data_IF_101751880390
#
_entry.id   IF_101751880390
#
_cell.length_a   1.000
_cell.length_b   1.000
_cell.length_c   1.000
_cell.angle_alpha   90.00
_cell.angle_beta   90.00
_cell.angle_gamma   90.00
#
_symmetry.space_group_name_H-M   'P 1'
#
loop_
_entity.id
_entity.type
_entity.pdbx_description
1 polymer ?
#
# COMPACT_ATOMS: atom_id res chain seq x y z
N UNK A 1 2.96 -5.80 30.34
CA UNK A 1 2.66 -4.21 30.11
C UNK A 1 4.19 -3.84 29.49
N UNK A 2 3.26 -2.90 28.60
CA UNK A 2 4.14 -2.12 27.26
C UNK A 2 4.74 -1.31 28.54
N UNK A 3 6.56 -1.02 28.48
CA UNK A 3 7.06 -0.14 28.56
C UNK A 3 7.01 0.97 28.15
N UNK A 4 7.32 2.26 28.87
CA UNK A 4 6.98 3.69 28.09
C UNK A 4 8.14 4.13 26.66
N UNK A 5 9.49 3.39 26.85
CA UNK A 5 10.50 3.01 25.60
C UNK A 5 9.75 2.45 24.66
N UNK A 6 9.22 1.20 24.71
CA UNK A 6 8.21 0.05 23.82
C UNK A 6 7.39 1.05 23.44
N UNK A 7 6.36 1.67 24.07
CA UNK A 7 5.18 2.45 23.97
C UNK A 7 5.67 3.78 22.48
N UNK A 8 7.25 4.55 22.85
CA UNK A 8 7.29 5.52 22.08
C UNK A 8 7.79 4.75 20.35
N UNK A 9 8.96 3.61 20.63
CA UNK A 9 8.89 2.78 19.53
C UNK A 9 8.06 2.26 18.24
N UNK A 10 6.55 1.44 19.01
CA UNK A 10 5.72 1.40 18.24
C UNK A 10 5.08 3.21 17.79
N UNK A 11 4.71 4.24 18.16
CA UNK A 11 4.56 5.26 17.82
C UNK A 11 5.44 6.12 16.77
N UNK A 12 7.06 5.85 17.14
CA UNK A 12 7.72 6.16 15.79
C UNK A 12 7.49 5.29 14.95
N UNK A 13 7.60 3.98 15.06
CA UNK A 13 6.84 2.55 13.73
C UNK A 13 5.77 3.01 13.12
N UNK A 14 4.99 3.35 14.06
CA UNK A 14 3.43 3.86 12.74
C UNK A 14 3.62 5.31 11.92
N UNK A 15 4.15 6.09 12.79
CA UNK A 15 4.50 7.29 11.87
C UNK A 15 5.31 6.93 11.13
N UNK A 16 6.25 6.13 10.81
CA UNK A 16 6.86 5.59 9.75
C UNK A 16 6.24 4.83 8.55
N UNK A 17 5.20 4.18 8.89
CA UNK A 17 4.44 3.14 7.92
C UNK A 17 3.07 3.85 7.57
N UNK A 18 2.60 4.89 8.44
CA UNK A 18 1.11 5.04 7.82
C UNK A 18 1.29 6.83 7.62
N UNK A 19 1.99 6.85 6.33
CA UNK A 19 1.79 8.07 5.91
C UNK A 19 0.74 8.51 4.51
N UNK A 20 0.99 9.76 4.14
CA UNK A 20 0.11 10.77 3.26
C UNK A 20 0.55 9.47 1.91
N UNK A 21 0.34 9.72 1.36
CA UNK A 21 0.83 9.40 -0.79
C UNK A 21 -0.61 9.68 -1.63
N UNK A 22 -0.07 10.57 -2.30
CA UNK A 22 -0.80 10.43 -3.92
C UNK A 22 -0.33 9.88 -4.73
N UNK A 23 -1.23 8.73 -5.28
CA UNK A 23 -1.73 7.88 -6.26
C UNK A 23 -0.67 6.84 -5.91
N UNK A 24 0.14 5.81 -6.48
CA UNK A 24 0.76 4.73 -6.63
C UNK A 24 2.53 4.60 -6.13
N UNK A 25 2.91 4.08 -5.16
CA UNK A 25 3.95 4.76 -4.35
C UNK A 25 5.12 4.38 -5.56
N UNK A 26 5.27 2.77 -6.34
CA UNK A 26 5.72 2.47 -6.77
C UNK A 26 6.16 3.01 -8.34
N UNK A 27 4.75 3.77 -9.34
CA UNK A 27 5.17 4.98 -10.33
C UNK A 27 6.02 5.82 -10.22
N UNK A 28 5.30 6.49 -9.00
CA UNK A 28 6.01 7.64 -8.36
C UNK A 28 7.38 7.79 -7.66
N UNK A 29 8.13 6.51 -7.40
CA UNK A 29 9.38 6.14 -6.81
C UNK A 29 10.16 6.38 -7.93
N UNK A 30 9.65 5.44 -9.19
CA UNK A 30 10.00 5.95 -10.26
C UNK A 30 10.46 7.32 -11.18
N UNK A 31 9.54 8.25 -10.70
CA UNK A 31 9.56 9.48 -11.41
C UNK A 31 10.38 10.32 -10.09
N UNK A 32 10.28 9.88 -9.23
CA UNK A 32 11.60 10.63 -8.23
C UNK A 32 13.25 10.22 -8.24
N UNK A 33 13.18 8.84 -8.98
CA UNK A 33 14.34 8.46 -9.39
C UNK A 33 14.91 9.08 -10.63
N UNK A 34 13.67 9.40 -11.37
CA UNK A 34 14.51 9.99 -12.77
C UNK A 34 14.27 11.19 -12.43
N UNK A 35 13.98 12.00 -11.59
CA UNK A 35 13.94 13.50 -11.17
C UNK A 35 15.44 14.19 -10.22
N UNK A 36 15.81 12.92 -9.90
CA UNK A 36 16.93 12.92 -9.17
C UNK A 36 18.11 13.05 -10.42
N UNK A 37 18.22 11.86 -11.47
CA UNK A 37 18.91 11.64 -12.38
C UNK A 37 19.00 12.79 -13.48
N UNK A 38 17.68 13.54 -13.86
CA UNK A 38 17.76 14.62 -14.59
C UNK A 38 18.06 15.96 -13.43
N UNK A 39 18.50 15.84 -12.48
CA UNK A 39 18.72 17.27 -11.49
C UNK A 39 20.23 16.74 -12.01
N UNK A 40 20.64 15.90 -11.60
CA UNK A 40 22.31 15.15 -11.86
C UNK A 40 22.66 15.70 -12.93
N UNK A 41 22.44 15.41 -13.74
CA UNK A 41 22.57 15.84 -15.20
C UNK A 41 22.57 17.28 -15.71
N UNK A 42 21.85 18.10 -14.86
CA UNK A 42 21.55 19.86 -15.12
C UNK A 42 20.69 19.99 -16.49
N UNK A 43 20.09 19.02 -17.21
CA UNK A 43 19.97 19.54 -18.24
C UNK A 43 18.57 18.75 -18.54
N UNK A 44 17.77 18.81 -19.20
CA UNK A 44 16.68 17.68 -19.71
C UNK A 44 17.20 16.72 -20.87
N UNK A 45 16.55 15.39 -20.47
CA UNK A 45 17.80 14.59 -20.82
C UNK A 45 16.93 14.17 -22.56
N UNK A 46 17.48 13.64 -23.39
CA UNK A 46 17.40 13.42 -24.63
C UNK A 46 16.99 11.94 -24.43
N UNK A 47 17.26 10.87 -24.06
CA UNK A 47 17.19 9.64 -23.82
C UNK A 47 17.46 9.03 -21.88
N UNK A 48 16.72 8.27 -21.68
CA UNK A 48 15.98 7.78 -20.29
C UNK A 48 16.10 6.42 -20.49
N UNK A 49 16.86 5.95 -19.73
CA UNK A 49 16.87 4.19 -19.91
C UNK A 49 16.53 3.49 -18.10
N UNK A 50 15.59 3.09 -18.01
CA UNK A 50 15.02 2.65 -16.32
C UNK A 50 15.00 1.13 -16.44
N UNK A 51 16.36 0.52 -15.28
CA UNK A 51 16.05 -0.72 -15.59
C UNK A 51 15.33 -0.64 -13.87
N UNK A 52 14.10 -1.93 -13.65
CA UNK A 52 13.20 -2.29 -12.08
C UNK A 52 13.72 -3.62 -12.12
N UNK A 53 13.72 -3.60 -11.04
CA UNK A 53 13.08 -5.06 -10.23
C UNK A 53 11.95 -5.87 -10.94
N UNK A 54 11.53 -6.89 -10.92
CA UNK A 54 10.09 -7.00 -11.09
C UNK A 54 8.94 -7.10 -10.36
N UNK A 55 8.85 -6.67 -9.25
CA UNK A 55 8.17 -5.97 -8.36
C UNK A 55 7.76 -4.89 -8.65
N UNK A 56 8.31 -3.71 -9.02
CA UNK A 56 8.41 -2.63 -9.26
C UNK A 56 7.83 -2.38 -10.38
N UNK A 57 7.92 -3.38 -11.38
CA UNK A 57 7.40 -3.17 -12.76
C UNK A 57 6.41 -3.48 -12.86
N UNK A 58 5.93 -4.74 -11.75
CA UNK A 58 4.67 -5.47 -12.08
C UNK A 58 3.74 -4.44 -11.84
N UNK A 59 3.60 -3.93 -10.74
CA UNK A 59 3.48 -3.04 -9.31
C UNK A 59 2.80 -1.01 -10.66
N UNK A 60 3.89 -0.95 -11.45
CA UNK A 60 3.46 0.43 -11.89
C UNK A 60 2.92 0.45 -13.04
N UNK A 61 2.87 -0.98 -14.07
CA UNK A 61 2.41 -1.24 -15.45
C UNK A 61 0.82 -0.34 -15.79
N UNK A 62 0.49 -1.05 -14.78
CA UNK A 62 -1.64 -0.74 -14.79
C UNK A 62 -2.01 0.16 -13.92
N UNK A 63 -1.30 1.28 -12.93
CA UNK A 63 -2.26 2.11 -12.18
C UNK A 63 -2.12 3.12 -13.14
N UNK A 64 -3.18 4.24 -12.38
CA UNK A 64 -2.78 5.67 -13.41
C UNK A 64 -2.41 6.23 -12.49
N UNK A 65 -1.66 7.59 -13.13
CA UNK A 65 -0.27 8.17 -13.18
C UNK A 65 -1.63 9.99 -12.28
N UNK A 66 -1.63 9.96 -11.15
CA UNK A 66 -2.18 11.27 -10.60
C UNK A 66 -2.22 12.62 -11.73
N UNK A 67 -3.23 13.02 -11.95
CA UNK A 67 -3.56 14.49 -12.50
C UNK A 67 -3.74 13.78 -14.52
N UNK A 68 -2.91 12.88 -14.80
CA UNK A 68 -2.50 12.57 -16.02
C UNK A 68 -3.93 12.75 -17.22
N UNK A 69 -4.82 11.45 -16.39
CA UNK A 69 -6.07 10.53 -17.14
C UNK A 69 -5.00 9.60 -17.69
N UNK A 70 -3.76 9.06 -17.42
CA UNK A 70 -2.73 8.47 -18.43
C UNK A 70 -2.54 6.83 -16.90
N UNK A 71 -2.22 6.16 -17.75
CA UNK A 71 -1.66 4.82 -17.23
C UNK A 71 -0.01 4.70 -17.22
N UNK A 72 0.43 3.84 -16.34
CA UNK A 72 1.90 3.19 -16.29
C UNK A 72 3.13 3.90 -16.29
N UNK A 73 4.05 3.57 -16.38
CA UNK A 73 5.39 4.34 -16.23
C UNK A 73 5.62 5.11 -16.90
N UNK A 74 5.23 4.99 -18.45
CA UNK A 74 5.98 5.81 -19.37
C UNK A 74 5.77 7.89 -19.12
N UNK A 75 4.74 7.80 -18.81
CA UNK A 75 3.94 8.81 -18.61
C UNK A 75 4.68 9.89 -17.09
N UNK A 76 4.58 8.54 -15.78
CA UNK A 76 5.50 9.10 -14.86
C UNK A 76 7.13 9.38 -14.71
N UNK A 77 7.68 8.07 -15.68
CA UNK A 77 9.14 9.06 -16.28
C UNK A 77 8.83 10.25 -17.36
N UNK A 78 8.30 10.60 -17.73
CA UNK A 78 8.38 11.99 -18.84
C UNK A 78 8.24 13.34 -17.65
N UNK A 79 7.27 12.74 -17.03
CA UNK A 79 6.96 13.72 -16.01
C UNK A 79 8.03 14.43 -15.06
N UNK A 80 8.80 12.68 -14.28
CA UNK A 80 9.80 13.25 -13.92
C UNK A 80 11.02 13.81 -14.28
N UNK A 81 11.13 13.35 -15.47
CA UNK A 81 12.02 14.45 -16.24
C UNK A 81 11.73 16.11 -16.80
N UNK A 82 10.59 16.10 -16.58
CA UNK A 82 9.99 17.51 -17.00
C UNK A 82 9.92 18.30 -16.23
N UNK A 83 9.13 18.01 -14.60
CA UNK A 83 8.80 18.81 -13.91
C UNK A 83 9.51 18.29 -12.30
N UNK A 84 10.39 16.91 -12.54
CA UNK A 84 10.05 16.61 -11.07
C UNK A 84 11.24 17.10 -10.35
N UNK A 85 10.86 17.05 -8.85
CA UNK A 85 11.92 17.83 -7.88
C UNK A 85 11.77 16.46 -7.10
N UNK A 86 13.25 16.37 -6.40
CA UNK A 86 13.79 14.94 -6.21
C UNK A 86 13.21 15.42 -4.22
N UNK A 87 13.36 16.56 -3.90
CA UNK A 87 13.32 17.08 -2.38
C UNK A 87 11.41 16.72 -2.26
N UNK A 88 10.82 16.61 -3.11
CA UNK A 88 9.07 16.53 -3.12
C UNK A 88 9.13 14.97 -2.57
N UNK A 89 9.93 14.21 -2.79
CA UNK A 89 9.82 12.37 -2.17
C UNK A 89 8.71 11.55 -2.92
N UNK A 90 7.94 11.31 -2.37
CA UNK A 90 6.53 11.17 -3.18
C UNK A 90 5.70 11.94 -3.93
N UNK A 91 5.72 13.01 -3.38
CA UNK A 91 4.63 13.86 -4.09
C UNK A 91 5.55 14.86 -5.16
N UNK A 92 6.79 13.82 -6.25
CA UNK A 92 7.71 14.27 -7.06
C UNK A 92 6.58 15.06 -8.26
N UNK A 93 5.58 14.68 -8.41
CA UNK A 93 4.82 14.98 -9.52
C UNK A 93 3.34 16.27 -9.29
N UNK A 94 3.72 16.80 -8.26
CA UNK A 94 2.24 17.36 -7.25
C UNK A 94 2.31 18.48 -8.24
N UNK A 95 3.18 19.09 -9.23
CA UNK A 95 2.84 20.33 -9.74
C UNK A 95 2.63 20.33 -11.27
N UNK A 96 2.01 18.70 -11.72
CA UNK A 96 1.91 18.64 -12.83
C UNK A 96 0.92 19.68 -13.36
N UNK A 97 0.70 20.00 -14.45
CA UNK A 97 -0.41 20.93 -15.17
C UNK A 97 -0.84 20.21 -16.54
N UNK A 98 -2.28 20.64 -17.19
CA UNK A 98 -2.58 19.78 -18.09
C UNK A 98 -1.07 19.91 -19.24
N UNK A 99 -0.81 21.09 -19.64
CA UNK A 99 0.08 21.80 -20.53
C UNK A 99 1.28 21.00 -20.36
N UNK A 100 2.29 20.31 -19.33
CA UNK A 100 3.08 19.26 -19.44
C UNK A 100 3.05 18.30 -19.25
N UNK A 101 1.66 17.69 -18.95
CA UNK A 101 1.27 16.15 -19.53
C UNK A 101 1.08 15.93 -21.06
N UNK A 102 0.70 16.88 -21.71
CA UNK A 102 0.54 17.33 -23.44
C UNK A 102 2.41 17.09 -23.42
N UNK A 103 3.25 17.94 -22.94
CA UNK A 103 4.78 17.74 -23.15
C UNK A 103 5.17 16.18 -22.90
N UNK A 104 4.93 15.55 -21.42
CA UNK A 104 5.26 14.68 -21.40
C UNK A 104 4.22 13.32 -22.54
N UNK A 105 3.47 13.58 -23.10
CA UNK A 105 2.89 12.59 -24.51
C UNK A 105 3.77 12.42 -25.70
N UNK A 106 4.02 13.97 -25.48
CA UNK A 106 4.80 14.29 -27.02
C UNK A 106 6.33 13.28 -26.74
N UNK A 107 6.59 13.67 -25.39
CA UNK A 107 7.85 12.83 -24.86
C UNK A 107 8.39 11.39 -25.25
N UNK A 108 6.87 11.05 -24.50
CA UNK A 108 6.76 9.60 -25.16
C UNK A 108 6.77 8.87 -26.65
N UNK A 109 6.27 10.25 -27.16
CA UNK A 109 5.83 9.56 -28.90
C UNK A 109 7.33 9.71 -29.42
N UNK A 110 8.04 10.73 -29.04
CA UNK A 110 9.51 10.57 -29.66
C UNK A 110 10.64 9.13 -29.25
N UNK A 111 10.04 7.97 -28.44
CA UNK A 111 10.55 7.14 -28.18
C UNK A 111 11.90 7.52 -27.25
N UNK A 112 12.26 8.52 -26.22
CA UNK A 112 12.94 8.61 -25.73
C UNK A 112 12.91 7.70 -24.16
N UNK A 113 12.12 7.03 -24.09
CA UNK A 113 12.41 5.57 -22.61
C UNK A 113 12.52 4.69 -23.19
N UNK A 114 13.05 4.01 -22.16
CA UNK A 114 13.74 2.79 -22.32
C UNK A 114 13.34 1.81 -20.95
N UNK A 115 12.53 1.12 -21.25
CA UNK A 115 11.80 0.67 -19.39
C UNK A 115 12.47 -1.39 -20.10
N UNK A 116 13.36 -1.64 -18.79
CA UNK A 116 13.87 -3.22 -18.98
C UNK A 116 13.85 -3.73 -17.69
N UNK A 117 14.08 -4.89 -17.68
CA UNK A 117 14.20 -5.64 -16.59
C UNK A 117 15.43 -5.60 -16.03
N UNK A 118 15.26 -5.47 -14.82
CA UNK A 118 17.14 -5.59 -14.04
C UNK A 118 17.34 -7.51 -13.47
N UNK A 119 18.02 -7.43 -14.57
CA UNK A 119 18.45 -9.17 -14.68
C UNK A 119 19.34 -9.28 -13.08
N UNK A 120 19.45 -10.95 -12.50
CA UNK A 120 20.48 -11.15 -11.48
C UNK A 120 19.96 -10.24 -10.18
N UNK A 121 18.94 -10.00 -9.71
CA UNK A 121 18.72 -9.05 -8.32
C UNK A 121 17.96 -9.78 -7.72
N UNK A 122 18.25 -9.57 -6.56
CA UNK A 122 17.65 -10.33 -5.16
C UNK A 122 16.23 -9.56 -4.74
N UNK A 123 16.67 -7.45 -5.06
CA UNK A 123 16.42 -6.71 -4.32
C UNK A 123 14.58 -6.60 -5.06
N UNK A 124 13.67 -7.02 -4.45
CA UNK A 124 12.12 -7.04 -4.58
C UNK A 124 11.78 -5.30 -4.68
N UNK A 125 12.79 -4.44 -4.19
CA UNK A 125 12.49 -2.93 -4.43
C UNK A 125 13.88 -2.47 -5.19
N UNK A 126 13.70 -2.34 -6.69
CA UNK A 126 15.21 -1.81 -6.76
C UNK A 126 14.66 -0.83 -8.40
N UNK A 127 15.39 0.65 -8.58
CA UNK A 127 15.06 1.42 -9.27
C UNK A 127 16.32 1.47 -9.67
N UNK A 128 16.87 1.93 -11.10
CA UNK A 128 18.02 2.47 -11.63
C UNK A 128 17.43 3.45 -12.67
N UNK A 129 17.90 4.42 -13.08
CA UNK A 129 17.58 5.30 -13.76
C UNK A 129 18.64 6.04 -14.74
N UNK A 130 19.01 5.90 -15.94
CA UNK A 130 20.39 6.47 -16.42
C UNK A 130 19.65 7.42 -17.64
N UNK A 131 20.18 8.76 -17.37
CA UNK A 131 19.52 10.30 -18.12
C UNK A 131 20.61 10.49 -18.78
N UNK A 132 20.54 10.52 -20.27
CA UNK A 132 21.46 11.29 -20.85
C UNK A 132 21.38 12.37 -22.17
N UNK A 133 22.04 13.24 -22.46
CA UNK A 133 22.20 14.50 -23.67
C UNK A 133 23.71 14.55 -23.59
N UNK A 134 23.46 14.33 -25.15
CA UNK A 134 24.81 14.29 -25.85
C UNK A 134 25.65 13.29 -25.10
N UNK A 135 26.83 13.71 -24.98
CA UNK A 135 27.93 13.01 -24.65
C UNK A 135 27.93 13.08 -22.80
N UNK A 136 26.71 14.06 -22.47
CA UNK A 136 26.94 13.71 -20.56
C UNK A 136 25.72 12.65 -20.40
N UNK A 137 25.71 12.18 -19.06
CA UNK A 137 25.05 10.79 -18.45
C UNK A 137 25.24 11.32 -16.67
N UNK A 138 24.03 10.98 -16.07
CA UNK A 138 23.70 10.32 -14.94
C UNK A 138 22.88 9.32 -14.66
N UNK A 139 23.17 8.92 -13.68
CA UNK A 139 22.49 7.82 -12.66
C UNK A 139 22.16 7.71 -11.49
N UNK A 140 20.92 7.31 -11.27
CA UNK A 140 20.45 7.42 -9.97
C UNK A 140 20.21 6.26 -9.83
N UNK A 141 19.76 5.53 -8.43
CA UNK A 141 19.39 5.02 -7.89
C UNK A 141 19.13 4.73 -6.80
N UNK A 142 17.20 3.89 -6.49
CA UNK A 142 16.92 3.78 -5.69
C UNK A 142 16.75 2.31 -5.09
N UNK A 143 16.94 1.55 -3.85
CA UNK A 143 16.99 0.42 -3.33
C UNK A 143 16.14 0.31 -2.38
N UNK A 144 15.59 -1.03 -1.95
CA UNK A 144 14.91 -1.26 -0.24
C UNK A 144 13.86 -0.33 0.25
N UNK A 145 13.56 1.09 0.00
CA UNK A 145 12.72 1.56 0.35
C UNK A 145 12.34 2.87 -1.44
N UNK A 146 10.97 3.37 -1.05
CA UNK A 146 10.66 3.57 -2.13
C UNK A 146 11.58 5.16 -2.63
N UNK A 147 11.90 5.82 -1.54
CA UNK A 147 12.82 7.02 -1.59
C UNK A 147 14.35 7.15 -1.08
N UNK A 148 14.93 5.82 -0.79
CA UNK A 148 16.06 5.30 -0.54
C UNK A 148 16.96 5.12 -1.56
N UNK A 149 17.59 6.81 -1.76
CA UNK A 149 18.37 6.70 -2.82
C UNK A 149 20.06 6.07 -2.34
N UNK A 150 20.88 5.06 -3.11
CA UNK A 150 21.81 4.43 -3.11
C UNK A 150 23.00 4.52 -3.71
N UNK A 151 22.85 5.31 -4.87
CA UNK A 151 24.07 5.68 -5.82
C UNK A 151 23.42 6.97 -6.61
N UNK A 152 24.11 7.70 -6.74
CA UNK A 152 24.00 8.96 -7.59
C UNK A 152 25.52 9.13 -8.41
N UNK A 153 25.97 9.07 -9.67
CA UNK A 153 26.75 9.43 -10.33
C UNK A 153 26.54 10.69 -11.19
N UNK A 154 27.23 11.25 -12.29
CA UNK A 154 27.49 12.42 -13.11
C UNK A 154 28.72 11.88 -13.81
N UNK A 155 28.82 11.86 -15.24
CA UNK A 155 30.32 11.64 -16.02
C UNK A 155 30.96 10.28 -15.43
N UNK A 156 30.65 9.44 -14.64
CA UNK A 156 31.63 8.22 -14.25
C UNK A 156 31.87 8.97 -12.64
N UNK A 157 31.84 10.50 -11.75
CA UNK A 157 31.67 10.67 -11.29
C UNK A 157 31.00 10.81 -10.10
N UNK A 158 31.06 9.20 -9.04
CA UNK A 158 30.64 9.47 -7.88
C UNK A 158 30.27 10.28 -6.83
N UNK A 159 28.82 10.96 -6.92
CA UNK A 159 28.59 12.12 -5.81
C UNK A 159 28.06 11.27 -4.84
N UNK A 160 27.83 9.87 -4.83
CA UNK A 160 26.80 9.74 -3.56
C UNK A 160 26.48 8.03 -3.53
N UNK A 161 26.73 7.93 -2.71
CA UNK A 161 27.55 6.24 -2.58
C UNK A 161 26.90 5.61 -1.14
N UNK A 162 25.53 4.75 -0.87
CA UNK A 162 25.50 3.74 0.32
C UNK A 162 25.55 2.63 0.10
N UNK A 163 26.32 2.11 1.44
CA UNK A 163 26.54 0.17 1.02
C UNK A 163 25.28 -0.12 1.33
N UNK A 164 24.89 -0.71 0.51
CA UNK A 164 23.39 -1.42 0.61
C UNK A 164 23.90 -2.99 0.39
N UNK A 165 23.84 -3.13 2.17
CA UNK A 165 23.91 -4.46 2.60
C UNK A 165 22.34 -5.36 2.68
N UNK A 166 22.31 -6.22 1.22
CA UNK A 166 21.23 -6.59 1.29
C UNK A 166 20.99 -7.78 3.04
N UNK A 167 20.11 -7.31 3.44
CA UNK A 167 19.98 -7.68 4.86
C UNK A 167 20.75 -7.15 6.21
N UNK A 168 20.28 -7.03 7.09
CA UNK A 168 20.16 -6.73 8.50
C UNK A 168 21.69 -5.41 8.82
N UNK A 169 21.34 -3.98 8.33
CA UNK A 169 21.35 -2.81 9.12
C UNK A 169 21.05 -3.45 10.69
N UNK A 170 22.41 -3.26 11.54
CA UNK A 170 22.40 -3.30 12.92
C UNK A 170 21.25 -4.15 13.66
N UNK A 171 21.45 -5.12 14.48
CA UNK A 171 21.16 -5.15 15.85
C UNK A 171 20.78 -4.20 16.48
N UNK A 172 20.18 -3.52 16.18
CA UNK A 172 18.91 -2.44 16.84
C UNK A 172 17.78 -3.15 17.31
N UNK A 173 17.29 -4.16 18.36
CA UNK A 173 16.45 -4.90 18.83
C UNK A 173 15.03 -4.75 17.86
N UNK A 174 14.86 -5.32 16.34
CA UNK A 174 13.89 -5.34 16.03
C UNK A 174 12.83 -5.12 16.78
N UNK A 175 12.07 -4.35 17.04
CA UNK A 175 10.79 -4.63 17.77
C UNK A 175 9.57 -5.70 17.28
N UNK A 176 9.89 -6.37 18.27
CA UNK A 176 9.07 -8.05 18.25
C UNK A 176 7.36 -7.78 18.73
N UNK A 177 6.44 -6.80 17.20
CA UNK A 177 5.17 -7.47 18.17
C UNK A 177 4.23 -9.03 17.58
N UNK A 178 3.52 -8.83 18.50
CA UNK A 178 2.67 -9.99 18.86
C UNK A 178 1.21 -9.48 18.77
N UNK A 179 0.27 -10.20 18.39
CA UNK A 179 -0.99 -9.83 18.33
C UNK A 179 -1.52 -8.99 19.39
N UNK A 180 -1.20 -10.08 20.90
CA UNK A 180 -1.47 -9.16 22.01
C UNK A 180 -0.57 -7.96 22.41
N UNK A 181 0.44 -7.74 21.69
CA UNK A 181 1.05 -6.60 22.22
C UNK A 181 0.09 -5.81 21.49
N UNK A 182 -0.21 -5.64 20.55
CA UNK A 182 -0.74 -4.78 19.56
C UNK A 182 -2.15 -4.46 19.88
N UNK A 183 -2.68 -5.84 20.18
CA UNK A 183 -4.01 -4.98 21.12
C UNK A 183 -3.97 -4.57 22.60
N UNK A 184 -3.34 -4.95 23.29
CA UNK A 184 -2.85 -3.73 24.53
C UNK A 184 -2.22 -2.03 24.52
N UNK A 185 -1.20 -1.89 23.01
CA UNK A 185 -1.33 -1.40 23.07
C UNK A 185 -2.32 -0.02 22.79
N UNK A 186 -3.48 -0.76 21.48
CA UNK A 186 -4.06 0.33 20.79
C UNK A 186 -5.43 0.67 22.31
N UNK A 187 -5.12 -0.35 23.29
CA UNK A 187 -6.49 -0.08 24.38
C UNK A 187 -5.72 0.77 25.45
N UNK A 188 -4.45 0.40 25.82
CA UNK A 188 -4.09 1.22 27.04
C UNK A 188 -3.11 2.28 26.79
N UNK A 189 -2.95 2.47 25.37
CA UNK A 189 -1.69 3.80 24.99
C UNK A 189 -2.81 4.98 25.43
N UNK A 190 -2.25 6.18 26.37
CA UNK A 190 -2.83 7.36 26.44
C UNK A 190 -3.53 7.76 25.27
N UNK A 191 -4.77 8.21 24.62
CA UNK A 191 -5.31 8.96 23.56
C UNK A 191 -4.63 9.81 23.14
N UNK A 192 -4.13 10.94 23.82
CA UNK A 192 -3.31 12.35 23.70
C UNK A 192 -2.03 11.98 22.48
N UNK A 193 -1.76 10.19 23.19
CA UNK A 193 -0.43 10.10 21.92
C UNK A 193 -0.83 9.17 20.83
N UNK A 194 -2.15 9.08 20.63
CA UNK A 194 -2.88 7.99 19.64
C UNK A 194 -3.49 9.15 18.65
N UNK A 195 -4.01 9.78 19.12
CA UNK A 195 -5.01 10.45 18.24
C UNK A 195 -4.43 10.84 16.72
N UNK A 196 -3.24 11.05 16.72
CA UNK A 196 -3.17 11.03 15.35
C UNK A 196 -3.91 10.08 14.22
N UNK A 197 -4.03 9.19 14.63
CA UNK A 197 -4.59 7.96 13.60
C UNK A 197 -5.90 8.49 13.04
N UNK A 198 -6.64 9.20 13.63
CA UNK A 198 -7.87 10.04 13.23
C UNK A 198 -7.61 10.86 11.70
N UNK A 199 -6.32 11.06 10.96
CA UNK A 199 -5.76 11.64 10.08
C UNK A 199 -5.91 10.45 8.84
N UNK A 200 -5.84 8.98 9.29
CA UNK A 200 -6.58 7.75 8.46
C UNK A 200 -7.56 7.85 7.68
N UNK A 201 -8.81 8.38 8.75
CA UNK A 201 -9.51 8.30 8.75
C UNK A 201 -10.41 9.70 7.65
N UNK A 202 -10.06 10.79 7.84
CA UNK A 202 -10.00 12.08 7.16
C UNK A 202 -9.62 12.19 5.80
N UNK A 203 -8.46 11.50 5.39
CA UNK A 203 -7.88 11.09 3.81
C UNK A 203 -8.79 10.27 3.20
N UNK A 204 -8.56 9.05 3.95
CA UNK A 204 -9.45 8.21 3.15
C UNK A 204 -11.09 8.31 2.57
N UNK A 205 -11.60 8.52 3.52
CA UNK A 205 -12.88 9.22 3.65
C UNK A 205 -13.26 10.29 2.45
N UNK A 206 -12.41 11.20 2.60
CA UNK A 206 -12.10 12.24 1.42
C UNK A 206 -11.97 11.54 0.11
N UNK A 207 -11.48 10.38 -0.15
CA UNK A 207 -11.16 9.93 -1.43
C UNK A 207 -12.33 8.84 -1.60
N UNK A 208 -12.85 8.54 -0.91
CA UNK A 208 -14.33 8.11 -0.92
C UNK A 208 -15.39 8.38 -1.54
N UNK A 209 -15.57 9.73 -0.95
CA UNK A 209 -16.21 10.85 -1.41
C UNK A 209 -15.73 11.46 -3.03
N UNK A 210 -14.85 11.75 -3.11
CA UNK A 210 -14.50 12.07 -4.47
C UNK A 210 -14.85 11.29 -5.33
N UNK A 211 -14.68 9.92 -5.35
CA UNK A 211 -14.93 8.70 -5.83
C UNK A 211 -16.88 8.65 -6.69
N UNK A 212 -17.41 9.06 -5.38
CA UNK A 212 -18.78 9.27 -6.03
C UNK A 212 -19.35 10.27 -6.60
N UNK A 213 -18.75 11.40 -6.25
CA UNK A 213 -18.62 12.35 -7.47
C UNK A 213 -18.39 12.41 -9.07
N UNK A 214 -17.39 11.75 -9.40
CA UNK A 214 -16.30 11.63 -10.62
C UNK A 214 -17.01 9.98 -11.16
N UNK A 215 -15.83 10.09 -12.15
CA UNK A 215 -15.74 8.38 -12.74
C UNK A 215 -14.72 8.03 -12.91
N UNK A 216 -14.33 6.44 -11.94
CA UNK A 216 -12.77 6.48 -11.57
C UNK A 216 -12.46 4.95 -11.52
N UNK A 217 -11.85 4.31 -12.14
CA UNK A 217 -11.82 3.05 -12.16
C UNK A 217 -12.92 2.07 -12.56
N UNK A 218 -13.55 1.37 -12.37
CA UNK A 218 -14.69 0.35 -12.80
C UNK A 218 -15.70 1.15 -11.85
N UNK A 219 -15.70 2.02 -11.10
CA UNK A 219 -16.99 2.96 -10.50
C UNK A 219 -17.48 1.67 -9.97
N UNK A 220 -16.95 1.00 -9.12
CA UNK A 220 -17.65 -0.12 -7.99
C UNK A 220 -18.14 0.35 -6.80
N UNK A 221 -17.42 1.49 -6.00
CA UNK A 221 -17.89 2.05 -4.83
C UNK A 221 -19.14 2.69 -5.17
N UNK A 222 -19.42 3.32 -6.30
CA UNK A 222 -20.37 4.10 -6.68
C UNK A 222 -21.55 3.40 -7.80
N UNK A 223 -20.95 2.12 -7.83
CA UNK A 223 -22.19 1.48 -8.52
C UNK A 223 -22.78 0.59 -7.21
N UNK A 224 -21.90 0.32 -5.84
CA UNK A 224 -22.50 -0.48 -4.79
C UNK A 224 -23.28 0.74 -3.76
N UNK A 225 -23.92 1.92 -4.66
CA UNK A 225 -24.77 2.77 -4.09
C UNK A 225 -26.12 2.79 -4.92
N UNK A 226 -26.20 1.65 -5.76
CA UNK A 226 -26.91 1.73 -6.82
C UNK A 226 -28.53 0.92 -6.64
N UNK A 227 -29.65 1.24 -7.52
CA UNK A 227 -30.81 0.55 -7.32
C UNK A 227 -30.34 -1.29 -7.31
N UNK A 228 -29.41 -1.65 -8.43
CA UNK A 228 -29.06 -3.13 -8.21
C UNK A 228 -28.41 -3.36 -6.54
N UNK A 229 -27.52 -2.90 -6.08
CA UNK A 229 -27.21 -2.90 -5.03
C UNK A 229 -28.27 -3.12 -3.85
N UNK A 230 -29.29 -2.45 -3.25
CA UNK A 230 -30.30 -2.19 -2.88
C UNK A 230 -31.10 -3.29 -2.94
N UNK A 231 -31.52 -3.79 -3.81
CA UNK A 231 -32.42 -5.16 -3.95
C UNK A 231 -31.65 -6.35 -3.83
N UNK A 232 -30.10 -6.37 -3.58
CA UNK A 232 -29.12 -7.37 -3.13
C UNK A 232 -28.85 -7.74 -1.73
N UNK A 233 -28.48 -6.35 -1.16
CA UNK A 233 -27.71 -6.24 0.05
C UNK A 233 -28.26 -5.15 0.67
N UNK A 234 -29.34 -4.80 0.88
CA UNK A 234 -29.79 -3.51 1.45
C UNK A 234 -29.23 -2.05 1.38
N UNK A 235 -29.61 -1.40 2.28
CA UNK A 235 -28.96 0.01 2.62
C UNK A 235 -28.71 -0.53 4.18
N UNK A 236 -27.32 -0.91 4.25
CA UNK A 236 -26.85 -1.95 5.45
C UNK A 236 -25.46 -1.02 5.48
N UNK A 237 -24.87 -0.85 6.95
CA UNK A 237 -24.08 -0.93 7.44
C UNK A 237 -22.60 -1.83 6.10
N UNK A 238 -22.80 -3.04 6.26
CA UNK A 238 -22.27 -3.71 5.45
C UNK A 238 -21.90 -3.30 4.38
N UNK A 239 -23.41 -3.05 3.02
CA UNK A 239 -22.87 -2.25 1.98
C UNK A 239 -22.61 -0.70 2.06
N UNK A 240 -22.36 0.16 2.84
CA UNK A 240 -21.31 0.69 3.17
C UNK A 240 -20.18 1.08 2.69
N UNK A 241 -19.59 -0.25 4.10
CA UNK A 241 -18.49 -0.53 4.30
C UNK A 241 -17.61 -0.78 2.85
N UNK A 242 -18.33 -1.64 1.95
CA UNK A 242 -17.91 -1.96 0.41
C UNK A 242 -17.76 -1.03 -0.35
N UNK A 243 -18.60 -0.16 0.32
CA UNK A 243 -18.90 1.04 -0.86
C UNK A 243 -17.85 2.11 -0.95
N UNK A 244 -17.62 2.50 0.32
CA UNK A 244 -16.29 3.29 0.85
C UNK A 244 -15.25 3.31 0.67
N UNK A 245 -15.17 1.77 0.86
CA UNK A 245 -13.46 1.24 0.68
C UNK A 245 -13.16 1.15 -0.96
N UNK A 246 -14.11 0.27 -1.69
CA UNK A 246 -13.88 -0.13 -3.32
C UNK A 246 -14.22 1.50 -3.52
N UNK A 247 -14.65 2.50 -3.35
CA UNK A 247 -14.57 3.84 -3.93
C UNK A 247 -13.39 4.87 -3.79
N UNK A 248 -12.90 4.74 -2.64
CA UNK A 248 -11.26 4.84 -2.00
C UNK A 248 -10.29 4.78 -3.18
N UNK A 249 -10.66 2.93 -3.40
CA UNK A 249 -9.30 2.55 -4.03
C UNK A 249 -9.85 2.39 -5.62
N UNK A 250 -11.08 3.27 -6.13
CA UNK A 250 -11.11 2.83 -7.55
C UNK A 250 -11.04 4.74 -8.14
N UNK A 251 -11.11 5.75 -7.32
CA UNK A 251 -10.41 6.87 -6.73
C UNK A 251 -8.66 7.07 -7.44
N UNK A 252 -8.09 6.28 -6.43
CA UNK A 252 -6.66 5.82 -6.22
C UNK A 252 -6.24 5.77 -7.52
N UNK A 253 -6.57 4.39 -7.79
CA UNK A 253 -6.05 3.18 -8.86
C UNK A 253 -6.74 4.08 -10.39
N UNK A 254 -7.31 4.95 -10.39
CA UNK A 254 -7.15 6.11 -11.80
C UNK A 254 -6.51 6.84 -11.65
N UNK A 255 -5.98 7.41 -10.75
CA UNK A 255 -5.53 8.85 -10.70
C UNK A 255 -5.56 9.71 -10.35
N UNK A 256 -6.72 9.48 -9.44
CA UNK A 256 -7.61 11.17 -9.01
C UNK A 256 -6.16 12.15 -8.14
N UNK A 257 -6.11 13.16 -8.17
CA UNK A 257 -4.99 13.99 -7.37
C UNK A 257 -5.74 13.93 -6.19
N UNK A 258 -5.86 12.94 -5.52
CA UNK A 258 -6.03 12.81 -3.80
C UNK A 258 -4.84 12.47 -3.02
N UNK A 259 -5.09 12.61 -1.81
CA UNK A 259 -4.20 12.10 -0.92
C UNK A 259 -4.77 11.20 -0.28
N UNK A 260 -4.50 9.89 -0.33
CA UNK A 260 -5.10 8.98 0.71
C UNK A 260 -3.68 8.42 1.88
N UNK A 261 -4.52 8.20 3.56
CA UNK A 261 -3.30 7.70 4.02
C UNK A 261 -3.19 5.74 3.66
N UNK A 262 -1.80 5.72 3.43
CA UNK A 262 -1.32 4.31 3.14
C UNK A 262 -1.10 3.67 4.15
N UNK A 263 -0.43 2.94 4.60
CA UNK A 263 0.00 1.94 5.49
C UNK A 263 1.19 0.85 4.59
N UNK A 264 2.47 0.56 5.64
CA UNK A 264 3.56 0.13 4.90
C UNK A 264 3.59 -0.18 3.42
N UNK A 265 3.84 0.97 3.16
CA UNK A 265 4.11 1.48 1.44
C UNK A 265 2.80 1.58 0.52
N UNK A 266 1.74 1.08 0.78
CA UNK A 266 0.30 1.28 0.01
C UNK A 266 -0.70 1.53 0.22
N UNK A 267 -1.11 2.35 -0.31
CA UNK A 267 -1.80 3.32 -0.30
C UNK A 267 -3.53 2.42 0.04
N UNK A 268 -3.65 1.55 -0.80
CA UNK A 268 -4.82 0.38 -0.63
C UNK A 268 -4.59 -0.30 0.79
N UNK A 269 -3.40 -0.72 1.24
CA UNK A 269 -3.85 -1.10 2.39
C UNK A 269 -4.24 -0.11 3.86
N UNK A 270 -3.50 1.16 3.91
CA UNK A 270 -4.19 1.96 4.23
C UNK A 270 -5.35 2.45 4.15
N UNK A 271 -5.55 2.29 2.73
CA UNK A 271 -8.05 2.64 2.79
C UNK A 271 -8.70 1.41 3.77
N UNK A 272 -8.33 -0.01 3.19
CA UNK A 272 -8.45 -1.31 3.85
C UNK A 272 -8.65 -1.16 4.97
N UNK A 273 -7.52 -0.58 5.85
CA UNK A 273 -7.67 -0.95 7.38
C UNK A 273 -8.49 0.27 8.07
N UNK A 274 -8.36 1.14 7.14
CA UNK A 274 -8.76 2.35 7.77
C UNK A 274 -10.93 2.88 7.45
N UNK A 275 -11.59 2.19 6.37
CA UNK A 275 -12.62 2.56 6.18
C UNK A 275 -13.52 1.67 6.66
N UNK A 276 -13.16 0.78 6.59
CA UNK A 276 -14.46 -0.36 7.18
C UNK A 276 -14.45 -0.65 8.67
N UNK A 277 -13.71 0.41 9.44
CA UNK A 277 -13.68 0.23 10.60
C UNK A 277 -13.99 1.77 10.98
N UNK A 278 -13.66 3.22 10.22
CA UNK A 278 -14.45 4.21 10.26
C UNK A 278 -15.92 4.30 9.93
N UNK A 279 -16.18 3.70 8.58
CA UNK A 279 -17.97 3.44 8.48
C UNK A 279 -18.71 2.47 9.32
N UNK A 280 -18.33 1.22 10.08
CA UNK A 280 -18.54 0.74 11.11
C UNK A 280 -18.99 1.41 12.89
N UNK A 281 -17.82 2.45 12.48
CA UNK A 281 -17.62 2.89 13.84
C UNK A 281 -19.42 4.54 13.53
N UNK A 282 -19.15 5.15 12.43
CA UNK A 282 -20.11 6.31 12.20
C UNK A 282 -21.62 5.71 12.27
N UNK A 283 -21.90 4.37 11.85
CA UNK A 283 -23.26 3.49 11.42
C UNK A 283 -23.58 3.15 12.77
N UNK A 284 -22.40 2.71 13.26
CA UNK A 284 -23.07 2.67 15.07
C UNK A 284 -23.27 3.22 16.25
N UNK A 285 -22.88 4.59 16.20
CA UNK A 285 -22.78 5.85 16.98
C UNK A 285 -21.66 5.47 17.91
N UNK A 286 -20.41 5.24 17.29
CA UNK A 286 -19.26 5.14 18.29
C UNK A 286 -18.81 6.14 19.08
N UNK A 287 -17.92 6.34 19.67
CA UNK A 287 -16.97 7.34 20.20
C UNK A 287 -15.81 7.93 19.03
N UNK A 288 -15.51 8.99 19.68
CA UNK A 288 -14.02 9.55 19.10
C UNK A 288 -13.06 8.22 19.75
N UNK A 289 -13.50 8.45 20.82
CA UNK A 289 -12.02 7.40 21.55
C UNK A 289 -12.08 6.26 21.01
N UNK A 290 -13.36 5.20 20.94
CA UNK A 290 -13.83 3.57 20.44
C UNK A 290 -13.07 3.85 18.98
N UNK A 291 -13.50 5.13 17.89
CA UNK A 291 -12.69 4.94 16.81
C UNK A 291 -11.32 5.15 16.69
N UNK A 292 -10.55 6.16 17.78
CA UNK A 292 -8.56 6.15 17.74
C UNK A 292 -8.26 4.66 17.76
N UNK A 293 -8.80 4.09 18.83
CA UNK A 293 -8.95 2.42 19.24
C UNK A 293 -8.49 1.92 18.31
N UNK A 294 -10.19 1.38 17.49
CA UNK A 294 -10.25 0.68 16.91
C UNK A 294 -9.05 0.79 15.39
N UNK A 295 -9.06 2.14 15.01
CA UNK A 295 -8.28 2.23 13.82
C UNK A 295 -6.83 1.95 14.28
N UNK A 296 -6.07 2.43 15.65
CA UNK A 296 -5.29 1.72 16.20
C UNK A 296 -5.05 0.91 15.99
N UNK A 297 -5.44 -0.16 16.47
CA UNK A 297 -5.73 -1.55 16.16
C UNK A 297 -5.39 -2.34 15.27
N UNK A 298 -6.68 -1.59 14.00
CA UNK A 298 -6.47 -2.45 12.63
C UNK A 298 -5.14 -1.74 12.07
N UNK A 299 -4.81 -0.34 12.57
CA UNK A 299 -3.56 0.08 11.44
C UNK A 299 -1.74 -0.95 11.88
N UNK A 300 -2.02 -1.21 13.09
CA UNK A 300 -1.03 -1.73 13.80
C UNK A 300 -0.55 -3.47 13.58
N UNK A 301 -1.72 -4.14 13.59
CA UNK A 301 -2.18 -5.51 13.29
C UNK A 301 -1.49 -5.53 11.53
N UNK A 302 -1.83 -4.24 10.64
CA UNK A 302 -1.48 -4.18 9.25
C UNK A 302 0.20 -4.72 9.42
N UNK A 303 0.75 -3.34 10.02
CA UNK A 303 2.19 -3.14 10.50
C UNK A 303 2.45 -4.55 10.92
N UNK A 304 2.33 -4.82 12.27
CA UNK A 304 2.74 -6.45 12.08
C UNK A 304 2.94 -7.32 11.52
N UNK A 305 1.93 -7.88 10.90
CA UNK A 305 1.84 -9.25 9.66
C UNK A 305 2.90 -8.60 8.31
N UNK A 306 2.79 -7.49 8.55
CA UNK A 306 3.76 -6.29 7.47
C UNK A 306 5.33 -6.85 7.39
N UNK A 307 5.68 -6.81 8.87
CA UNK A 307 6.85 -6.96 9.34
C UNK A 307 7.80 -7.98 9.07
N UNK A 308 6.54 -9.86 9.25
CA UNK A 308 7.35 -10.70 9.01
C UNK A 308 7.24 -11.05 6.80
N UNK A 309 6.07 -10.36 6.57
CA UNK A 309 5.59 -10.42 5.23
C UNK A 309 7.06 -10.07 3.98
N UNK A 310 7.38 -8.65 4.53
CA UNK A 310 7.74 -7.94 3.77
C UNK A 310 7.05 -6.72 2.55
N UNK A 311 7.49 -5.71 2.66
CA UNK A 311 6.94 -4.90 1.70
C UNK A 311 6.24 -5.04 0.25
N UNK A 312 6.75 -6.06 -0.31
CA UNK A 312 6.21 -6.52 -1.54
C UNK A 312 6.27 -7.93 -1.64
N UNK A 313 5.12 -8.64 -2.13
CA UNK A 313 5.37 -10.15 -2.31
C UNK A 313 4.26 -10.44 -3.25
N UNK A 314 4.19 -11.77 -3.97
CA UNK A 314 2.60 -11.90 -4.49
C UNK A 314 1.53 -12.23 -4.17
N UNK A 315 1.64 -11.69 -2.17
CA UNK A 315 0.25 -12.25 -1.85
C UNK A 315 -0.14 -10.76 -1.75
N UNK A 316 -1.59 -10.20 -1.71
CA UNK A 316 -2.06 -9.13 -1.98
C UNK A 316 -2.53 -8.78 -0.59
N UNK A 317 -1.83 -7.34 -0.95
CA UNK A 317 -1.77 -6.70 0.13
C UNK A 317 -3.13 -6.33 1.07
N UNK A 318 -3.92 -6.31 0.28
CA UNK A 318 -5.61 -6.35 0.97
C UNK A 318 -6.00 -7.09 2.15
N UNK A 319 -5.33 -8.78 1.78
CA UNK A 319 -6.03 -9.81 2.73
C UNK A 319 -5.23 -8.89 3.85
N UNK A 320 -3.72 -8.57 4.39
CA UNK A 320 -3.34 -8.18 5.08
C UNK A 320 -4.18 -7.32 6.28
N UNK A 321 -4.72 -6.48 5.12
CA UNK A 321 -4.65 -5.19 5.56
C UNK A 321 -6.92 -4.99 6.15
N UNK A 322 -7.28 -6.29 5.56
CA UNK A 322 -8.76 -6.23 5.64
C UNK A 322 -8.50 -7.22 6.96
N UNK A 323 -7.34 -8.25 7.23
CA UNK A 323 -7.01 -8.46 8.51
C UNK A 323 -7.13 -7.34 9.71
N UNK A 324 -6.27 -6.27 9.49
CA UNK A 324 -6.36 -5.41 10.31
C UNK A 324 -7.82 -4.59 10.66
N UNK A 325 -8.80 -4.37 10.06
CA UNK A 325 -10.01 -4.02 9.92
C UNK A 325 -10.83 -4.66 10.56
N UNK A 326 -11.17 -6.17 10.51
CA UNK A 326 -11.59 -7.18 11.08
C UNK A 326 -11.58 -7.15 12.74
N UNK A 327 -9.96 -6.89 12.81
CA UNK A 327 -9.74 -6.46 14.29
C UNK A 327 -10.34 -5.59 14.83
N UNK A 328 -10.67 -4.34 13.84
CA UNK A 328 -11.24 -3.03 14.63
C UNK A 328 -12.76 -3.19 14.76
N UNK A 329 -13.20 -4.10 13.91
CA UNK A 329 -14.61 -4.22 13.61
C UNK A 329 -15.19 -5.19 15.00
N UNK A 330 -14.31 -6.04 15.30
CA UNK A 330 -14.48 -7.09 16.63
C UNK A 330 -14.55 -6.66 17.25
N UNK A 331 -13.75 -5.19 17.91
CA UNK A 331 -13.34 -4.58 19.07
C UNK A 331 -14.52 -4.00 19.29
N UNK A 332 -15.27 -3.27 18.42
CA UNK A 332 -16.47 -2.30 17.94
C UNK A 332 -17.53 -2.21 18.38
N UNK A 333 -17.66 -4.21 18.11
CA UNK A 333 -18.83 -4.89 18.61
C UNK A 333 -18.51 -5.54 19.93
N UNK A 334 -17.89 -5.04 20.66
CA UNK A 334 -17.21 -5.56 22.31
C UNK A 334 -16.35 -6.56 22.01
N UNK A 335 -15.87 -7.01 21.44
CA UNK A 335 -15.14 -8.25 21.28
C UNK A 335 -13.99 -8.68 22.34
N UNK A 336 -13.54 -9.37 23.04
CA UNK A 336 -12.69 -9.62 23.61
C UNK A 336 -11.44 -9.59 22.63
N UNK A 337 -9.70 -10.04 23.35
CA UNK A 337 -8.85 -10.50 22.54
C UNK A 337 -9.07 -11.42 21.96
N UNK A 338 -9.86 -12.60 22.95
CA UNK A 338 -9.59 -13.93 21.90
C UNK A 338 -10.55 -13.95 20.68
N UNK A 339 -11.89 -13.06 20.79
CA UNK A 339 -12.64 -12.67 19.46
C UNK A 339 -11.76 -12.31 18.22
N UNK A 340 -11.03 -11.28 18.52
CA UNK A 340 -9.65 -10.00 18.07
C UNK A 340 -8.90 -11.91 17.17
N UNK A 341 -8.67 -12.69 18.41
CA UNK A 341 -7.60 -13.64 17.75
C UNK A 341 -8.53 -14.32 16.53
N UNK A 342 -9.45 -14.85 17.16
CA UNK A 342 -10.11 -15.65 15.90
C UNK A 342 -10.90 -14.72 14.96
N UNK A 343 -11.00 -13.71 14.71
CA UNK A 343 -11.40 -12.88 13.62
C UNK A 343 -9.72 -13.41 12.62
N UNK A 344 -8.82 -12.84 13.29
CA UNK A 344 -7.14 -13.23 12.38
C UNK A 344 -7.33 -14.37 11.49
N UNK A 345 -7.37 -15.49 12.54
CA UNK A 345 -7.56 -17.09 11.90
C UNK A 345 -8.47 -17.07 10.77
N UNK A 346 -9.49 -16.59 11.30
CA UNK A 346 -10.82 -16.85 10.44
C UNK A 346 -10.46 -15.92 8.79
N UNK A 347 -9.65 -15.07 8.91
CA UNK A 347 -9.55 -14.23 7.77
C UNK A 347 -7.93 -14.66 7.12
N UNK A 348 -7.08 -15.53 7.75
CA UNK A 348 -5.95 -16.15 7.30
C UNK A 348 -6.70 -17.75 6.76
N UNK A 349 -7.67 -18.22 7.12
CA UNK A 349 -8.12 -19.76 6.89
C UNK A 349 -8.87 -19.49 5.27
N UNK A 350 -9.39 -17.85 4.85
CA UNK A 350 -10.02 -17.66 3.38
C UNK A 350 -9.68 -17.03 2.80
N UNK A 351 -8.28 -16.01 3.24
CA UNK A 351 -8.25 -15.06 2.01
C UNK A 351 -6.52 -15.58 1.48
N UNK A 352 -5.60 -16.64 1.84
CA UNK A 352 -4.06 -17.04 2.05
C UNK A 352 -4.15 -16.96 0.45
N UNK A 353 -4.87 -17.53 -0.13
CA UNK A 353 -5.02 -17.87 -1.54
C UNK A 353 -5.16 -16.50 -2.68
N UNK A 354 -5.27 -15.38 -2.44
CA UNK A 354 -5.33 -14.21 -3.19
C UNK A 354 -4.39 -13.52 -3.72
N UNK A 355 -3.48 -13.89 -4.88
CA UNK A 355 -2.75 -13.39 -5.15
C UNK A 355 -2.39 -11.78 -5.94
N UNK A 356 -1.38 -11.23 -5.93
CA UNK A 356 -0.90 -10.01 -6.10
C UNK A 356 -0.52 -9.80 -7.74
N UNK A 357 -1.24 -9.72 -8.76
CA UNK A 357 -1.23 -8.59 -9.73
C UNK A 357 -0.71 -7.64 -10.30
N UNK A 358 -0.13 -6.79 -9.94
CA UNK A 358 0.06 -5.44 -9.71
C UNK A 358 -0.99 -4.82 -9.65
N UNK A 359 -0.40 -3.90 -9.15
CA UNK A 359 -1.59 -1.66 -8.88
C UNK A 359 -2.68 -1.53 -10.61
N UNK A 360 -3.37 -1.85 -10.15
CA UNK A 360 -4.76 -1.56 -11.26
C UNK A 360 -6.05 -1.20 -10.74
N UNK A 361 -7.07 -0.65 -11.82
CA UNK A 361 -7.95 -0.25 -11.03
C UNK A 361 -9.16 -1.55 -10.82
N UNK A 362 -8.95 -2.92 -11.37
CA UNK A 362 -9.47 -4.15 -10.51
C UNK A 362 -9.24 -4.48 -9.05
N UNK A 363 -7.94 -3.84 -8.50
CA UNK A 363 -7.48 -4.11 -7.04
C UNK A 363 -9.27 -3.31 -6.23
N UNK A 364 -9.88 -2.58 -6.88
CA UNK A 364 -10.88 -2.32 -6.09
C UNK A 364 -12.29 -3.22 -5.62
N UNK A 365 -12.23 -4.42 -7.09
CA UNK A 365 -12.45 -5.70 -6.40
C UNK A 365 -12.33 -6.39 -5.39
N UNK A 366 -10.99 -7.00 -5.55
CA UNK A 366 -10.16 -7.65 -4.24
C UNK A 366 -10.03 -6.85 -3.08
N UNK A 367 -10.38 -5.52 -2.75
CA UNK A 367 -10.46 -4.73 -1.59
C UNK A 367 -11.87 -5.43 -1.04
N UNK A 368 -13.12 -4.97 -2.08
CA UNK A 368 -14.14 -5.31 -1.70
C UNK A 368 -14.17 -6.76 -1.46
N UNK A 369 -13.73 -7.38 -1.43
CA UNK A 369 -13.66 -9.37 -1.46
C UNK A 369 -13.07 -9.32 0.10
N UNK A 370 -12.12 -8.37 0.16
CA UNK A 370 -10.92 -8.69 1.60
C UNK A 370 -12.35 -8.37 2.64
N UNK A 371 -12.55 -6.30 2.43
CA UNK A 371 -13.41 -6.19 3.68
C UNK A 371 -14.81 -6.99 3.83
N UNK A 372 -15.10 -7.25 2.70
CA UNK A 372 -16.19 -8.06 3.02
C UNK A 372 -16.07 -9.58 3.80
N UNK A 373 -14.92 -9.80 3.57
CA UNK A 373 -14.61 -11.24 4.46
C UNK A 373 -14.13 -10.71 6.07
N UNK A 374 -13.96 -9.50 5.97
CA UNK A 374 -13.37 -9.00 7.57
C UNK A 374 -14.43 -8.58 8.33
N UNK A 375 -15.42 -8.46 7.81
CA UNK A 375 -17.01 -8.18 8.37
C UNK A 375 -17.51 -9.74 8.78
N UNK A 376 -17.47 -10.56 7.76
CA UNK A 376 -17.77 -11.75 8.45
C UNK A 376 -16.99 -12.47 8.98
N UNK A 377 -15.56 -12.63 8.88
CA UNK A 377 -14.65 -13.16 10.11
C UNK A 377 -15.02 -12.43 11.43
N UNK A 378 -15.53 -11.10 11.52
CA UNK A 378 -15.60 -10.75 13.23
C UNK A 378 -16.66 -10.94 13.55
N UNK A 379 -18.17 -11.22 12.98
CA UNK A 379 -19.07 -11.36 12.72
C UNK A 379 -19.20 -12.82 13.75
N UNK A 380 -18.28 -13.89 13.30
CA UNK A 380 -18.01 -15.38 13.18
C UNK A 380 -17.64 -15.24 14.38
N UNK A 381 -16.11 -14.23 14.69
CA UNK A 381 -15.93 -14.36 15.87
C UNK A 381 -16.50 -13.77 17.49
N UNK A 382 -17.25 -12.86 17.11
CA UNK A 382 -18.53 -12.24 18.35
C UNK A 382 -19.16 -13.47 18.51
N UNK A 383 -19.65 -14.90 17.78
CA UNK A 383 -20.39 -15.71 17.69
C UNK A 383 -19.29 -16.76 18.53
N UNK A 384 -18.14 -16.33 18.78
CA UNK A 384 -17.27 -17.63 19.62
C UNK A 384 -16.60 -18.61 18.30
N UNK A 385 -16.68 -18.80 17.01
CA UNK A 385 -16.37 -19.31 15.98
C UNK A 385 -15.34 -19.00 15.43
N UNK A 386 -14.61 -20.06 15.49
CA UNK A 386 -13.02 -19.76 14.60
C UNK A 386 -12.77 -21.02 14.19
N UNK A 387 -11.91 -20.93 12.99
CA UNK A 387 -11.14 -22.37 12.41
C UNK A 387 -10.64 -22.86 13.13
N UNK A 388 -10.30 -23.90 13.53
CA UNK A 388 -9.52 -24.64 13.88
C UNK A 388 -8.43 -24.98 13.50
N UNK A 389 -7.28 -25.45 14.45
CA UNK A 389 -5.66 -26.08 14.11
C UNK A 389 -5.60 -26.69 13.61
N UNK A 390 -6.61 -27.91 13.02
CA UNK A 390 -7.07 -28.80 12.50
C UNK A 390 -7.56 -28.66 10.98
N UNK A 391 -7.18 -27.00 10.97
CA UNK A 391 -7.93 -27.10 9.45
C UNK A 391 -6.92 -26.12 8.47
N UNK A 392 -6.28 -26.95 7.60
CA UNK A 392 -5.23 -26.12 6.79
C UNK A 392 -3.80 -25.75 7.58
N UNK A 393 -3.87 -24.11 7.36
CA UNK A 393 -2.44 -23.57 8.04
C UNK A 393 -2.85 -22.86 9.47
N UNK A 394 -3.76 -23.31 9.91
CA UNK A 394 -4.16 -22.71 11.31
C UNK A 394 -3.48 -23.22 12.21
N UNK A 395 -3.15 -22.77 13.21
CA UNK A 395 -2.62 -22.87 14.57
C UNK A 395 -3.16 -22.53 15.68
N UNK A 396 -2.92 -22.96 16.85
CA UNK A 396 -3.76 -22.75 18.12
C UNK A 396 -3.03 -21.43 18.62
N UNK A 397 -1.94 -21.12 18.46
CA UNK A 397 -1.06 -19.70 18.42
C UNK A 397 -1.40 -18.55 17.00
N UNK A 398 -2.41 -17.48 17.51
CA UNK A 398 -2.57 -16.69 16.13
C UNK A 398 -1.77 -16.10 15.71
N UNK A 399 -0.29 -15.94 16.66
CA UNK A 399 1.19 -15.42 15.75
C UNK A 399 1.49 -16.80 15.26
N UNK A 400 1.54 -17.88 15.55
CA UNK A 400 2.01 -19.12 14.79
C UNK A 400 1.02 -19.05 13.24
N UNK A 401 -0.03 -18.95 13.73
CA UNK A 401 -1.13 -18.69 12.21
C UNK A 401 -0.63 -17.09 10.96
N UNK A 402 -0.16 -16.72 11.90
CA UNK A 402 0.25 -15.42 11.21
C UNK A 402 1.79 -15.43 10.23
N UNK A 403 2.61 -16.43 10.87
CA UNK A 403 3.46 -16.89 10.46
C UNK A 403 3.64 -17.96 9.67
N UNK A 404 2.54 -18.60 9.66
CA UNK A 404 2.26 -19.29 8.49
C UNK A 404 2.22 -18.55 7.20
N UNK A 405 0.96 -18.04 7.01
CA UNK A 405 0.49 -16.80 6.33
C UNK A 405 1.94 -16.19 5.72
N UNK A 406 2.48 -15.48 6.04
CA UNK A 406 3.38 -14.66 5.68
C UNK A 406 4.88 -15.39 5.45
N UNK A 407 5.15 -16.80 5.78
CA UNK A 407 6.24 -17.80 5.24
C UNK A 407 5.29 -18.01 3.88
N UNK A 408 4.12 -18.43 3.42
CA UNK A 408 3.43 -18.49 2.14
C UNK A 408 3.86 -17.47 1.43
N UNK A 409 3.27 -16.33 1.50
CA UNK A 409 3.79 -14.93 1.08
C UNK A 409 4.89 -14.60 0.83
N UNK A 410 6.10 -15.13 1.60
CA UNK A 410 7.31 -14.38 1.37
C UNK A 410 7.92 -15.11 0.48
N UNK A 411 8.17 -16.60 0.87
CA UNK A 411 8.78 -17.85 0.33
C UNK A 411 7.97 -18.43 -0.49
N UNK A 412 6.97 -19.06 -0.14
CA UNK A 412 6.52 -19.91 -1.37
C UNK A 412 5.58 -19.48 -2.09
N UNK A 413 5.31 -17.97 -2.23
CA UNK A 413 4.78 -17.41 -3.94
C UNK A 413 6.08 -16.48 -4.37
N UNK A 414 7.34 -17.38 -4.27
CA UNK A 414 8.40 -16.41 -5.27
C UNK A 414 8.19 -16.75 -6.77
N UNK A 415 7.92 -18.46 -6.81
CA UNK A 415 8.06 -18.52 -8.20
C UNK A 415 6.51 -17.66 -8.53
N UNK A 416 5.36 -18.18 -7.97
CA UNK A 416 3.58 -17.06 -8.34
C UNK A 416 4.20 -15.81 -8.84
N UNK A 417 5.14 -14.89 -8.40
CA UNK A 417 5.09 -13.58 -8.40
C UNK A 417 5.69 -13.09 -9.75
N UNK A 418 6.67 -14.55 -10.37
CA UNK A 418 7.53 -14.47 -11.61
C UNK A 418 6.99 -14.78 -12.88
N UNK A 419 5.69 -16.30 -12.24
CA UNK A 419 4.84 -16.51 -13.49
C UNK A 419 3.96 -15.43 -13.58
N UNK A 420 3.24 -14.48 -12.64
CA UNK A 420 2.53 -13.13 -12.94
C UNK A 420 3.17 -12.07 -13.70
N UNK A 421 4.58 -11.80 -13.44
CA UNK A 421 4.86 -10.92 -14.04
C UNK A 421 5.07 -11.66 -15.86
N UNK A 422 5.39 -12.59 -16.02
CA UNK A 422 5.45 -13.14 -17.22
C UNK A 422 4.77 -13.29 -17.85
N UNK A 423 3.22 -13.19 -17.39
CA UNK A 423 1.96 -13.43 -18.37
C UNK A 423 1.80 -12.16 -18.51
N UNK A 424 2.06 -11.30 -17.61
CA UNK A 424 1.35 -9.51 -17.61
C UNK A 424 2.83 -9.04 -18.61
N UNK A 425 3.83 -9.55 -18.59
CA UNK A 425 4.87 -9.02 -20.18
C UNK A 425 4.79 -9.91 -21.51
N UNK A 426 4.25 -10.35 -21.58
CA UNK A 426 3.83 -11.71 -22.81
C UNK A 426 2.57 -11.60 -23.78
N UNK A 427 1.79 -10.08 -23.06
CA UNK A 427 0.20 -9.68 -23.69
C UNK A 427 0.42 -8.93 -24.80
#
# INVERSE_FOLDING_TARGET
>A
MITETERKRIIDLIHQEVVPAIGCTEPIAVALCVAKATETLGTKPERINVLLSANILKNAMGVGIPGTGMIGLPIAIALGALIGKSEYQLEVLKDSTPDVVEEGKRFIEEKRIHISLKENIEEKLYIEVCCEAGEDKAIAVIAGGHTTFIYIERNGEVQFQKQHTASCEKEEECLELTLRKVYDFALNTPLDEISFILETARLNKAAAERSFEGNYGHGLGKMLRGTYEHKVMGDSVFSHILSYTSGACDARMAGAMIPVMSNSGSGNQGISATLPVLVFAEENDKSEEELIRALMLSHLTVIYIKQSLGRLSALCGCVVAATGSSCGITWLMGGTYDQVAYAVQNMIANLTGMICDGAKPSCALKVTTGVSTAVLSAIMAMENRCVTSVEGIIDEDVDQSIRNLTKIGSKGMNETDKLVLEIMTGK
#
